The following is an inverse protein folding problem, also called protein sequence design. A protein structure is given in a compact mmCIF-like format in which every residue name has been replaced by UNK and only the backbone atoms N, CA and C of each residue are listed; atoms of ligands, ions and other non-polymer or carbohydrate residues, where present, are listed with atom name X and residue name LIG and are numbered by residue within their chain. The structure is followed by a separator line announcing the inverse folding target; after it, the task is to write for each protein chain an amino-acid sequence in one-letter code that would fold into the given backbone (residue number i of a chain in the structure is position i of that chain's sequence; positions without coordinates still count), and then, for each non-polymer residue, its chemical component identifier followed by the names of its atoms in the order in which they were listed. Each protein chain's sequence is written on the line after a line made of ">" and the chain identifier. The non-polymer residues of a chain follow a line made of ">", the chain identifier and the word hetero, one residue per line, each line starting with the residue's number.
data_IF_251337905294
#
_entry.id   IF_251337905294
#
_cell.length_a   1.000
_cell.length_b   1.000
_cell.length_c   1.000
_cell.angle_alpha   90.00
_cell.angle_beta   90.00
_cell.angle_gamma   90.00
#
_symmetry.space_group_name_H-M   'P 1'
#
loop_
_entity.id
_entity.type
_entity.pdbx_description
1 polymer ?
#
# COMPACT_ATOMS: atom_id res chain seq x y z
N UNK A 1 0.50 12.24 14.95
CA UNK A 1 0.13 10.78 15.39
C UNK A 1 -0.43 10.01 13.89
N UNK A 2 -1.06 10.41 13.18
CA UNK A 2 -1.88 9.90 11.80
C UNK A 2 -0.77 9.05 10.61
N UNK A 3 0.43 10.39 10.69
CA UNK A 3 1.55 9.11 10.01
C UNK A 3 1.99 7.89 10.34
N UNK A 4 1.31 7.57 11.29
CA UNK A 4 1.96 6.15 11.98
C UNK A 4 1.08 5.35 11.95
N UNK A 5 -0.18 5.44 12.04
CA UNK A 5 -1.50 4.92 11.66
C UNK A 5 -1.54 4.65 10.12
N UNK A 6 -1.40 5.44 9.36
CA UNK A 6 -1.87 5.28 7.81
C UNK A 6 -0.39 4.57 7.07
N UNK A 7 0.15 4.76 8.17
CA UNK A 7 2.01 3.82 7.52
C UNK A 7 1.71 2.08 8.05
N UNK A 8 0.90 2.27 9.26
CA UNK A 8 0.42 0.57 9.68
C UNK A 8 -0.40 0.08 8.57
N UNK A 9 -1.70 1.20 8.24
CA UNK A 9 -2.95 0.51 7.53
C UNK A 9 -2.40 0.06 5.68
N UNK A 10 -1.72 0.96 5.65
CA UNK A 10 -0.90 0.45 4.31
C UNK A 10 -0.22 -0.59 4.15
N UNK A 11 0.28 -0.60 5.43
CA UNK A 11 1.17 -2.36 5.28
C UNK A 11 0.09 -3.35 5.32
N UNK A 12 -0.82 -2.95 6.27
CA UNK A 12 -1.98 -4.38 6.06
C UNK A 12 -2.54 -4.83 4.77
N UNK A 13 -3.02 -3.39 4.53
CA UNK A 13 -3.44 -3.27 3.15
C UNK A 13 -2.59 -4.34 2.00
N UNK A 14 -1.35 -4.02 1.88
CA UNK A 14 -0.45 -4.65 1.21
C UNK A 14 -0.59 -6.25 1.11
N UNK A 15 -0.35 -6.36 2.27
CA UNK A 15 -0.33 -8.21 2.67
C UNK A 15 -1.89 -8.69 2.65
N UNK A 16 -2.89 -7.63 3.30
CA UNK A 16 -4.34 -8.50 2.85
C UNK A 16 -4.26 -8.31 1.26
N UNK A 17 -4.09 -7.88 0.06
CA UNK A 17 -4.46 -7.66 -0.88
C UNK A 17 -3.62 -8.27 -1.96
N UNK A 18 -2.43 -9.11 -1.43
CA UNK A 18 -1.92 -10.22 -2.25
C UNK A 18 -2.01 -11.42 -1.29
N UNK A 19 -3.35 -11.30 -0.15
CA UNK A 19 -3.47 -12.61 0.39
C UNK A 19 -2.58 -13.04 1.19
N UNK A 20 -1.41 -12.60 1.92
CA UNK A 20 -0.34 -13.04 2.95
C UNK A 20 -0.75 -12.26 4.37
N UNK A 21 -0.45 -13.26 5.12
CA UNK A 21 -0.54 -13.22 6.85
C UNK A 21 -0.80 -11.61 7.02
N UNK A 22 -1.51 -11.60 7.81
CA UNK A 22 -1.67 -9.77 8.14
C UNK A 22 -1.30 -9.61 9.41
N UNK A 23 -1.34 -10.88 10.56
CA UNK A 23 -0.02 -10.41 12.00
C UNK A 23 0.51 -9.79 12.33
N UNK A 24 1.65 -9.57 11.53
CA UNK A 24 2.61 -8.78 11.63
C UNK A 24 2.98 -7.33 10.56
N UNK A 25 2.10 -7.10 9.97
CA UNK A 25 2.13 -6.30 8.58
C UNK A 25 2.30 -5.05 8.97
N UNK A 26 2.89 -4.74 10.69
CA UNK A 26 3.77 -3.71 10.89
C UNK A 26 5.21 -3.81 10.96
N UNK A 27 6.02 -5.15 10.56
CA UNK A 27 7.06 -5.79 10.14
C UNK A 27 7.30 -5.70 9.50
N UNK A 28 6.53 -5.26 8.54
CA UNK A 28 6.76 -5.21 7.15
C UNK A 28 7.91 -4.16 6.35
N UNK A 29 9.13 -4.21 6.31
CA UNK A 29 9.92 -3.35 5.81
C UNK A 29 9.78 -2.17 4.94
N UNK A 30 10.21 -0.88 4.70
CA UNK A 30 9.36 -0.05 3.84
C UNK A 30 10.15 -0.24 2.62
N UNK A 31 11.62 -0.82 2.39
CA UNK A 31 12.11 -1.37 1.40
C UNK A 31 11.63 -2.25 0.52
N UNK A 32 10.99 -3.20 1.32
CA UNK A 32 10.21 -4.38 0.45
C UNK A 32 10.03 -3.86 -0.63
N UNK A 33 10.04 -4.26 -2.18
CA UNK A 33 9.40 -4.01 -3.39
C UNK A 33 8.19 -5.09 -3.48
N UNK A 34 6.87 -4.39 -3.93
CA UNK A 34 5.94 -5.10 -4.12
C UNK A 34 5.88 -6.61 -4.45
N UNK A 35 6.34 -6.89 -5.73
CA UNK A 35 6.76 -7.67 -6.43
C UNK A 35 7.53 -8.79 -6.15
N UNK A 36 8.50 -8.77 -4.22
CA UNK A 36 8.94 -9.69 -3.53
C UNK A 36 7.91 -10.00 -2.52
N UNK A 37 6.41 -9.32 -2.64
CA UNK A 37 5.43 -10.16 -1.93
C UNK A 37 4.13 -10.71 -2.32
N UNK A 38 4.41 -10.92 -3.88
CA UNK A 38 3.91 -11.39 -4.80
C UNK A 38 2.85 -10.76 -6.05
N UNK A 39 3.13 -9.42 -5.88
CA UNK A 39 2.41 -8.37 -6.57
C UNK A 39 2.84 -8.48 -8.35
N UNK A 40 3.89 -9.71 -8.75
CA UNK A 40 4.77 -9.54 -9.60
C UNK A 40 3.65 -10.95 -10.45
N UNK A 41 2.47 -11.51 -9.63
CA UNK A 41 1.89 -12.44 -10.27
C UNK A 41 0.17 -11.97 -10.66
N UNK A 42 0.03 -10.77 -10.40
CA UNK A 42 -1.31 -10.25 -10.97
C UNK A 42 -1.09 -9.03 -11.28
N UNK A 43 -1.52 -7.94 -12.45
CA UNK A 43 -1.69 -7.04 -12.27
C UNK A 43 -3.13 -6.77 -11.52
N UNK A 44 -3.79 -7.41 -11.39
CA UNK A 44 -5.42 -6.61 -10.65
C UNK A 44 -5.12 -6.65 -9.32
N UNK A 45 -3.70 -7.22 -8.50
CA UNK A 45 -3.73 -7.22 -7.53
C UNK A 45 -3.16 -5.18 -7.19
N UNK A 46 -2.14 -4.63 -8.25
CA UNK A 46 -1.66 -3.43 -8.10
C UNK A 46 -3.38 -2.49 -8.10
N UNK A 47 -3.99 -2.51 -8.84
CA UNK A 47 -5.29 -1.92 -8.94
C UNK A 47 -5.90 -2.03 -7.73
N UNK A 48 -6.44 -3.21 -7.36
CA UNK A 48 -7.00 -3.51 -6.10
C UNK A 48 -6.10 -2.70 -4.45
N UNK A 49 -5.43 -2.17 -4.67
CA UNK A 49 -4.35 -1.95 -3.81
C UNK A 49 -4.61 -0.41 -4.19
N UNK A 50 -4.72 0.05 -5.10
CA UNK A 50 -4.80 1.66 -5.75
C UNK A 50 -6.14 1.90 -4.98
N UNK A 51 -7.45 1.00 -4.96
CA UNK A 51 -8.59 1.61 -4.13
C UNK A 51 -8.30 1.88 -2.76
N UNK A 52 -8.08 0.58 -2.87
CA UNK A 52 -7.61 0.23 -0.98
C UNK A 52 -6.93 2.01 -0.41
N UNK A 53 -5.83 2.34 -1.41
CA UNK A 53 -5.13 3.36 -1.07
C UNK A 53 -5.16 4.54 -1.07
N UNK A 54 -6.72 4.69 -2.43
CA UNK A 54 -7.44 6.09 -2.24
C UNK A 54 -8.35 6.25 -1.30
N UNK A 55 -9.05 5.18 -0.90
CA UNK A 55 -9.97 4.69 0.11
C UNK A 55 -9.28 5.57 1.44
N UNK A 56 -8.11 4.60 2.06
CA UNK A 56 -7.28 5.25 3.31
C UNK A 56 -6.91 6.95 2.75
N UNK A 57 -6.98 7.52 1.92
CA UNK A 57 -6.06 8.74 1.55
C UNK A 57 -7.33 10.01 2.00
N UNK A 58 -8.63 9.20 1.31
CA UNK A 58 -10.00 10.16 1.15
C UNK A 58 -10.30 10.12 2.97
N UNK A 59 -10.12 8.89 3.34
CA UNK A 59 -10.97 8.28 5.27
C UNK A 59 -9.82 9.45 6.18
N UNK A 60 -8.21 9.30 6.11
CA UNK A 60 -7.39 10.30 6.28
C UNK A 60 -7.53 11.76 6.11
N UNK A 61 -8.09 11.96 5.04
CA UNK A 61 -8.04 13.84 4.81
C UNK A 61 -6.50 13.85 4.53
N UNK A 62 -5.84 13.01 3.85
CA UNK A 62 -4.64 13.34 3.51
C UNK A 62 -4.44 14.57 2.10
N UNK A 63 -4.98 14.88 1.62
CA UNK A 63 -5.10 15.50 0.68
C UNK A 63 -4.50 15.05 -1.23
N UNK A 64 -4.10 14.06 -0.92
CA UNK A 64 -3.62 13.12 -2.15
C UNK A 64 -4.90 12.29 -2.62
N UNK A 65 -4.69 12.05 -3.79
CA UNK A 65 -5.23 11.31 -4.66
C UNK A 65 -4.46 10.15 -5.15
N UNK A 66 -4.64 8.51 -4.84
CA UNK A 66 -3.77 8.05 -5.69
C UNK A 66 -4.78 7.75 -7.21
N UNK A 67 -4.08 7.97 -7.96
CA UNK A 67 -4.34 7.92 -9.94
C UNK A 67 -4.56 6.21 -9.83
N UNK A 68 -5.51 6.11 -10.77
CA UNK A 68 -5.04 4.48 -11.29
C UNK A 68 -3.56 4.68 -11.86
N UNK A 69 -3.19 3.29 -12.07
CA UNK A 69 -1.95 3.40 -12.40
C UNK A 69 -0.70 4.31 -11.56
N UNK A 70 -0.35 4.70 -10.82
CA UNK A 70 -0.46 5.24 -9.81
C UNK A 70 0.75 3.98 -8.78
N UNK A 71 0.20 2.97 -8.29
CA UNK A 71 0.57 1.44 -8.18
C UNK A 71 1.29 0.44 -9.20
N UNK A 72 2.57 -0.14 -8.89
CA UNK A 72 3.00 -0.87 -10.07
C UNK A 72 4.05 -1.77 -9.10
N UNK A 73 4.07 -3.16 -9.62
CA UNK A 73 5.04 -4.00 -8.66
C UNK A 73 6.45 -3.83 -8.36
N UNK A 74 7.05 -2.77 -9.37
CA UNK A 74 8.34 -2.47 -8.75
C UNK A 74 8.05 -1.32 -7.72
N UNK A 75 7.23 -0.77 -7.30
CA UNK A 75 7.20 0.21 -6.52
C UNK A 75 7.70 -0.61 -4.49
N UNK A 76 8.32 0.10 -3.85
CA UNK A 76 8.41 -0.77 -2.76
C UNK A 76 7.58 0.28 -1.55
N UNK A 77 6.57 -0.54 -0.29
CA UNK A 77 6.18 -0.08 0.54
C UNK A 77 6.38 0.87 1.11
N UNK A 78 7.24 2.03 1.10
CA UNK A 78 7.61 3.29 1.79
C UNK A 78 7.10 4.23 0.24
N UNK A 79 7.10 3.74 -1.13
CA UNK A 79 6.73 4.85 -2.24
C UNK A 79 4.92 4.62 -1.96
N UNK A 80 4.80 3.01 -1.73
CA UNK A 80 3.19 3.34 -1.58
C UNK A 80 2.68 3.91 -0.36
N UNK A 81 3.42 4.19 0.96
CA UNK A 81 3.04 4.68 1.80
C UNK A 81 2.80 6.11 1.26
N UNK A 82 4.31 6.75 0.60
CA UNK A 82 4.30 8.52 0.07
C UNK A 82 2.97 8.51 -0.94
N UNK A 83 2.61 7.44 -1.92
CA UNK A 83 1.65 8.18 -2.32
C UNK A 83 0.27 8.56 -1.50
N UNK A 84 -0.06 8.36 -0.26
CA UNK A 84 -0.88 8.53 0.42
C UNK A 84 -0.81 9.65 1.75
N UNK A 85 0.58 9.62 1.99
CA UNK A 85 1.27 11.08 3.10
C UNK A 85 1.96 12.13 2.42
N UNK A 86 2.61 11.82 1.21
CA UNK A 86 3.85 12.85 0.85
C UNK A 86 3.48 13.79 -0.06
#
# INVERSE_FOLDING_TARGET
>A
MDIIFISNQIKYDILNTCGMPVDHSYNLLTNTPLKSIGYDRDEDLCRKLEEKLRVVAEEYKTGKRVAEGAVSQNLTVRQCIQLVIA
#
